data_IF_749357063530
#
_entry.id   IF_749357063530
#
_cell.length_a   1.000
_cell.length_b   1.000
_cell.length_c   1.000
_cell.angle_alpha   90.00
_cell.angle_beta   90.00
_cell.angle_gamma   90.00
#
_symmetry.space_group_name_H-M   'P 1'
#
loop_
_entity.id
_entity.type
_entity.pdbx_description
1 polymer ?
#
# COMPACT_ATOMS: atom_id res chain seq x y z
N UNK A 1 5.99 24.01 4.53
CA UNK A 1 4.99 23.53 3.84
C UNK A 1 5.45 23.55 2.32
N UNK A 2 5.86 22.41 2.05
CA UNK A 2 5.58 22.80 0.25
C UNK A 2 4.10 22.37 -0.41
N UNK A 3 4.21 23.33 -1.14
CA UNK A 3 2.99 22.91 -2.33
C UNK A 3 3.26 22.26 -3.34
N UNK A 4 2.08 21.12 -3.82
CA UNK A 4 2.29 20.50 -5.13
C UNK A 4 0.77 20.85 -5.99
N UNK A 5 1.21 21.22 -7.17
CA UNK A 5 -0.03 21.65 -8.12
C UNK A 5 0.15 20.49 -8.89
N UNK A 6 -1.02 19.94 -9.36
CA UNK A 6 -1.39 19.28 -10.38
C UNK A 6 -2.56 19.96 -11.72
N UNK A 7 -2.10 19.84 -12.86
CA UNK A 7 -3.19 20.04 -13.61
C UNK A 7 -3.89 18.95 -14.20
N UNK A 8 -5.41 19.28 -13.93
CA UNK A 8 -6.27 18.21 -14.42
C UNK A 8 -6.90 18.45 -14.96
N UNK A 9 -8.21 17.42 -16.18
CA UNK A 9 -9.24 18.11 -16.72
C UNK A 9 -10.61 18.33 -15.13
N UNK A 10 -11.33 19.41 -16.21
CA UNK A 10 -12.55 19.54 -14.55
C UNK A 10 -13.06 18.63 -14.38
N UNK A 11 -13.48 17.45 -15.60
CA UNK A 11 -14.11 16.24 -14.91
C UNK A 11 -13.36 15.07 -13.84
N UNK A 12 -12.15 15.57 -14.44
CA UNK A 12 -11.24 14.67 -12.65
C UNK A 12 -10.94 15.58 -11.59
N UNK A 13 -11.06 16.71 -11.87
CA UNK A 13 -11.08 17.47 -10.49
C UNK A 13 -12.61 17.40 -9.72
N UNK A 14 -13.68 17.41 -10.51
CA UNK A 14 -15.15 16.99 -9.95
C UNK A 14 -15.53 15.70 -9.37
N UNK A 15 -14.71 14.73 -10.13
CA UNK A 15 -14.68 13.26 -9.38
C UNK A 15 -13.59 12.97 -8.41
N UNK A 16 -12.69 13.91 -8.52
CA UNK A 16 -11.78 13.53 -6.99
C UNK A 16 -12.16 14.68 -6.01
N UNK A 17 -13.32 15.40 -5.97
CA UNK A 17 -13.63 16.50 -5.14
C UNK A 17 -15.05 15.66 -4.61
N UNK A 18 -15.71 14.99 -5.17
CA UNK A 18 -17.20 13.77 -4.53
C UNK A 18 -16.50 13.01 -3.89
N UNK A 19 -15.38 12.46 -4.68
CA UNK A 19 -14.59 10.81 -3.85
C UNK A 19 -14.12 11.84 -2.85
N UNK A 20 -13.18 13.16 -2.06
CA UNK A 20 -12.99 13.67 -1.16
C UNK A 20 -14.57 13.68 -0.32
N UNK A 21 -15.60 14.69 -0.77
CA UNK A 21 -16.14 14.37 -0.01
C UNK A 21 -17.55 13.27 0.07
N UNK A 22 -17.46 12.14 -0.19
CA UNK A 22 -17.92 10.72 0.25
C UNK A 22 -16.88 10.31 1.24
N UNK A 23 -15.78 10.78 1.29
CA UNK A 23 -15.03 10.21 2.88
C UNK A 23 -15.21 10.87 3.30
N UNK A 24 -15.54 12.33 3.74
CA UNK A 24 -15.45 13.28 4.85
C UNK A 24 -13.96 14.05 4.91
N UNK A 25 -13.31 13.72 3.76
CA UNK A 25 -11.69 14.29 3.79
C UNK A 25 -11.64 15.56 2.93
N UNK A 26 -10.94 16.36 2.86
CA UNK A 26 -10.58 17.47 2.33
C UNK A 26 -9.55 16.60 0.81
N UNK A 27 -9.79 17.72 -0.36
CA UNK A 27 -9.08 16.99 -1.59
C UNK A 27 -7.87 16.88 -1.23
N UNK A 28 -6.62 17.59 -0.60
CA UNK A 28 -5.38 17.22 -0.02
C UNK A 28 -4.93 16.29 0.21
N UNK A 29 -5.96 16.08 1.19
CA UNK A 29 -6.10 14.94 2.60
C UNK A 29 -6.22 13.81 1.65
N UNK A 30 -7.34 13.52 0.94
CA UNK A 30 -7.45 12.11 0.05
C UNK A 30 -6.33 12.00 -1.11
N UNK A 31 -6.03 13.34 -1.03
CA UNK A 31 -4.87 12.78 -2.66
C UNK A 31 -3.86 12.95 -1.92
N UNK A 32 -3.05 13.23 -0.87
CA UNK A 32 -1.79 12.74 -0.44
C UNK A 32 -1.74 11.30 0.41
N UNK A 33 -2.84 10.87 0.95
CA UNK A 33 -3.02 9.67 1.21
C UNK A 33 -3.53 8.40 0.57
N UNK A 34 -4.04 8.64 -0.80
CA UNK A 34 -4.26 7.95 -1.58
C UNK A 34 -2.85 7.96 -2.53
N UNK A 35 -1.78 8.37 -2.74
CA UNK A 35 -1.23 8.88 -3.19
C UNK A 35 0.62 8.08 -2.59
N UNK A 36 0.61 7.96 -0.99
CA UNK A 36 0.86 7.37 -0.48
C UNK A 36 1.01 6.16 -0.36
N UNK A 37 -0.11 5.75 -0.43
CA UNK A 37 -0.67 4.22 -0.20
C UNK A 37 -0.47 3.37 -1.32
N UNK A 38 -0.47 4.32 -2.23
CA UNK A 38 -0.41 3.56 -3.49
C UNK A 38 1.57 3.37 -3.86
N UNK A 39 2.16 4.15 -3.58
CA UNK A 39 3.20 4.07 -4.03
C UNK A 39 4.01 2.94 -2.33
N UNK A 40 3.39 2.81 -1.41
CA UNK A 40 3.80 1.86 -0.59
C UNK A 40 3.27 0.31 -0.67
N UNK A 41 1.54 0.07 -1.61
CA UNK A 41 1.54 -0.57 -2.11
C UNK A 41 2.84 -1.54 -2.94
N UNK A 42 3.13 -0.49 -4.12
CA UNK A 42 4.15 -0.96 -4.92
C UNK A 42 5.14 -1.53 -4.87
N UNK A 43 5.55 -0.83 -3.45
CA UNK A 43 6.80 -0.88 -2.51
C UNK A 43 6.97 -2.17 -2.04
N UNK A 44 5.78 -2.66 -1.58
CA UNK A 44 5.41 -4.59 -0.75
C UNK A 44 5.24 -4.68 -1.86
N UNK A 45 4.71 -5.08 -2.54
CA UNK A 45 4.46 -5.84 -3.91
C UNK A 45 5.46 -6.71 -4.15
N UNK A 46 6.90 -5.31 -4.94
CA UNK A 46 8.22 -5.50 -5.47
C UNK A 46 8.85 -6.33 -4.19
N UNK A 47 8.69 -5.76 -2.60
CA UNK A 47 9.33 -6.76 -1.57
C UNK A 47 8.98 -8.55 -1.96
N UNK A 48 7.11 -8.69 -1.71
CA UNK A 48 7.13 -9.76 -2.01
C UNK A 48 7.29 -10.63 -2.70
N UNK A 49 7.65 -10.00 -4.39
CA UNK A 49 8.07 -11.07 -5.24
C UNK A 49 9.11 -11.43 -5.14
N UNK A 50 9.75 -10.42 -4.71
CA UNK A 50 11.52 -11.33 -4.12
C UNK A 50 11.68 -11.80 -3.10
N UNK A 51 11.07 -11.62 -2.06
CA UNK A 51 10.80 -12.34 -0.78
C UNK A 51 10.31 -13.75 -1.36
N UNK A 52 9.58 -14.00 -2.06
CA UNK A 52 9.02 -15.25 -2.74
C UNK A 52 9.72 -16.23 -3.45
N UNK A 53 10.47 -15.35 -4.55
CA UNK A 53 11.47 -15.60 -5.71
C UNK A 53 12.79 -16.51 -4.24
N UNK A 54 12.88 -15.99 -3.63
CA UNK A 54 14.22 -16.68 -2.92
C UNK A 54 13.60 -17.91 -1.75
N UNK A 55 12.30 -17.65 -1.11
CA UNK A 55 11.23 -18.21 -0.52
C UNK A 55 11.08 -19.45 -1.80
N UNK A 56 11.12 -19.70 -2.73
CA UNK A 56 10.48 -21.05 -3.23
C UNK A 56 11.77 -21.76 -3.99
N UNK A 57 13.55 -20.96 -3.99
CA UNK A 57 14.74 -21.56 -4.12
C UNK A 57 14.91 -22.20 -2.90
N UNK A 58 14.74 -21.87 -1.83
CA UNK A 58 15.17 -22.07 -0.51
C UNK A 58 14.22 -22.04 0.56
N UNK A 59 13.17 -23.15 0.61
CA UNK A 59 12.43 -23.38 1.33
C UNK A 59 12.16 -23.66 3.30
N UNK A 60 12.47 -22.85 4.10
CA UNK A 60 12.73 -23.07 5.25
C UNK A 60 11.61 -22.68 6.15
N UNK A 61 10.01 -23.21 5.50
CA UNK A 61 8.64 -23.54 6.38
C UNK A 61 8.94 -24.67 7.21
N UNK A 62 8.35 -24.59 8.40
CA UNK A 62 8.49 -25.22 9.46
C UNK A 62 7.08 -25.34 9.55
N UNK A 63 6.45 -26.93 10.02
CA UNK A 63 5.04 -26.86 10.49
C UNK A 63 4.46 -26.13 11.36
N UNK A 64 3.36 -25.82 11.50
CA UNK A 64 2.80 -24.72 12.54
C UNK A 64 3.25 -25.63 14.31
N UNK A 65 3.21 -26.92 14.38
CA UNK A 65 3.41 -27.61 15.74
C UNK A 65 5.25 -27.36 15.56
N UNK A 66 5.73 -27.68 14.76
CA UNK A 66 6.96 -27.22 15.15
C UNK A 66 7.84 -25.89 15.13
N UNK A 67 7.03 -24.87 14.92
CA UNK A 67 7.48 -23.75 15.14
C UNK A 67 6.82 -23.10 16.42
N UNK A 68 5.64 -24.15 17.47
CA UNK A 68 5.31 -23.83 18.45
C UNK A 68 6.50 -24.58 19.39
N UNK A 69 6.96 -25.63 19.24
CA UNK A 69 8.17 -26.28 19.88
C UNK A 69 9.30 -25.61 19.67
N UNK A 70 9.90 -24.90 18.76
CA UNK A 70 10.63 -23.44 18.52
C UNK A 70 10.62 -22.10 19.58
N UNK A 71 9.20 -22.14 19.75
CA UNK A 71 8.75 -20.76 20.78
C UNK A 71 8.25 -21.36 21.95
N UNK A 72 8.93 -22.38 22.39
CA UNK A 72 8.57 -23.09 23.36
C UNK A 72 6.77 -23.60 24.21
N UNK A 73 6.32 -23.77 23.30
CA UNK A 73 4.64 -23.93 23.52
C UNK A 73 4.72 -25.10 23.25
#
# INVERSE_FOLDING_TARGET
MSTVAFRVTDEKKSFIQSMADLNGLRLSELARTKLLEGLEDQIDMALYEKAMKSHELNDESISHRDMLQELGF
#
